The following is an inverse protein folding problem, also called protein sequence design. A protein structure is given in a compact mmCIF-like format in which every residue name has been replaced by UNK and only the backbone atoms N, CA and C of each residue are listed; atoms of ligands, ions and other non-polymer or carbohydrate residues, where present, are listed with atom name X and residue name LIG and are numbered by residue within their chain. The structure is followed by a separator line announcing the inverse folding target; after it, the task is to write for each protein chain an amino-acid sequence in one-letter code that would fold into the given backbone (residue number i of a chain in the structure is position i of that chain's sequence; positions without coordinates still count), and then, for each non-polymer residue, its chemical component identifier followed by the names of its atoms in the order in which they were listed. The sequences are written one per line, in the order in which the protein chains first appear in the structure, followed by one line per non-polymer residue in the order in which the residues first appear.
data_IF_832251334467
#
_entry.id   IF_832251334467
#
_cell.length_a   1.000
_cell.length_b   1.000
_cell.length_c   1.000
_cell.angle_alpha   90.00
_cell.angle_beta   90.00
_cell.angle_gamma   90.00
#
_symmetry.space_group_name_H-M   'P 1'
#
loop_
_entity.id
_entity.type
_entity.pdbx_description
1 polymer ?
#
# COMPACT_ATOMS: atom_id res chain seq x y z
N UNK A 1 -3.03 18.35 10.37
CA UNK A 1 -1.90 16.97 9.42
C UNK A 1 -2.02 16.36 10.58
N UNK A 2 -1.81 14.94 10.30
CA UNK A 2 -1.66 13.59 11.06
C UNK A 2 -0.10 13.81 11.46
N UNK A 3 -0.31 12.86 12.82
CA UNK A 3 1.03 12.60 13.49
C UNK A 3 2.00 11.89 12.65
N UNK A 4 1.28 11.04 11.63
CA UNK A 4 1.91 10.12 11.12
C UNK A 4 3.05 10.89 9.62
N UNK A 5 2.35 12.15 9.25
CA UNK A 5 3.10 12.89 7.67
C UNK A 5 4.68 13.57 8.77
N UNK A 6 4.05 13.83 10.05
CA UNK A 6 5.87 14.56 10.13
C UNK A 6 6.91 13.39 10.46
N UNK A 7 6.43 11.93 10.35
CA UNK A 7 7.46 10.84 10.58
C UNK A 7 7.81 10.85 8.37
N UNK A 8 7.39 11.03 8.17
CA UNK A 8 7.28 11.05 6.29
C UNK A 8 8.08 11.72 5.75
N UNK A 9 9.00 11.58 5.58
CA UNK A 9 10.76 12.18 5.37
C UNK A 9 11.53 11.67 3.67
N UNK A 10 10.67 10.66 2.99
CA UNK A 10 10.77 9.99 2.14
C UNK A 10 9.73 9.97 1.32
N UNK A 11 10.26 9.87 -0.08
CA UNK A 11 9.37 9.60 -1.21
C UNK A 11 9.24 8.18 -1.58
N UNK A 12 7.70 7.73 -2.17
CA UNK A 12 7.95 6.76 -2.89
C UNK A 12 6.80 6.86 -4.29
N UNK A 13 7.01 5.98 -5.01
CA UNK A 13 6.02 6.25 -6.41
C UNK A 13 5.06 4.96 -6.18
N UNK A 14 3.87 5.34 -6.04
CA UNK A 14 2.64 4.30 -5.76
C UNK A 14 1.54 4.37 -7.56
N UNK A 15 1.38 3.16 -7.58
CA UNK A 15 0.44 3.03 -8.68
C UNK A 15 -0.68 2.72 -8.27
N UNK A 16 -1.68 2.88 -8.29
CA UNK A 16 -3.15 1.64 -8.35
C UNK A 16 -3.38 1.46 -9.01
N UNK A 17 -3.68 -0.32 -8.69
CA UNK A 17 -4.60 -1.23 -9.70
C UNK A 17 -5.61 -0.67 -10.36
N UNK A 18 -6.42 -0.48 -11.54
CA UNK A 18 -7.54 0.14 -11.82
C UNK A 18 -8.68 -0.78 -11.55
N UNK A 19 -9.66 -0.47 -10.87
CA UNK A 19 -10.73 -1.33 -10.51
C UNK A 19 -11.92 -1.02 -11.21
N UNK A 20 -13.13 -2.24 -11.47
CA UNK A 20 -14.50 -1.72 -11.65
C UNK A 20 -15.18 -1.04 -10.73
N UNK A 21 -16.14 -1.30 -11.06
CA UNK A 21 -17.26 -0.39 -10.32
C UNK A 21 -17.79 -1.21 -9.04
N UNK A 22 -17.01 -2.71 -9.12
CA UNK A 22 -17.45 -3.38 -7.39
C UNK A 22 -16.06 -3.36 -7.04
N UNK A 23 -15.47 -3.03 -7.23
CA UNK A 23 -13.84 -3.01 -6.53
C UNK A 23 -12.63 -4.15 -7.14
N UNK A 24 -13.07 -4.65 -8.03
CA UNK A 24 -12.44 -5.64 -8.95
C UNK A 24 -11.59 -5.41 -9.72
N UNK A 25 -10.24 -5.43 -9.56
CA UNK A 25 -8.92 -5.67 -10.28
C UNK A 25 -9.22 -5.87 -11.65
N UNK A 26 -8.92 -4.84 -12.98
CA UNK A 26 -9.04 -5.02 -14.40
C UNK A 26 -7.92 -5.90 -15.03
N UNK A 27 -8.20 -6.84 -15.30
CA UNK A 27 -6.74 -7.28 -15.76
C UNK A 27 -7.24 -7.27 -17.35
N UNK A 28 -6.14 -7.01 -18.32
CA UNK A 28 -6.12 -7.21 -19.27
C UNK A 28 -5.89 -8.96 -20.30
N UNK A 29 -6.11 -8.66 -21.19
CA UNK A 29 -6.16 -10.08 -22.17
C UNK A 29 -4.93 -11.16 -21.49
N UNK A 30 -4.38 -10.96 -21.42
CA UNK A 30 -2.94 -11.96 -20.89
C UNK A 30 -2.95 -12.11 -19.02
N UNK A 31 -3.67 -11.67 -18.60
CA UNK A 31 -4.42 -11.78 -17.14
C UNK A 31 -3.24 -11.43 -16.57
N UNK A 32 -2.64 -9.98 -17.04
CA UNK A 32 -1.88 -9.08 -16.32
C UNK A 32 -2.70 -7.81 -15.74
N UNK A 33 -2.88 -7.49 -14.48
CA UNK A 33 -3.18 -6.20 -13.76
C UNK A 33 -2.76 -4.61 -14.36
N UNK A 34 -4.22 -4.03 -14.70
CA UNK A 34 -3.77 -2.60 -15.74
C UNK A 34 -3.74 -1.57 -13.98
N UNK A 35 -2.63 -0.59 -14.30
CA UNK A 35 -2.26 0.31 -13.20
C UNK A 35 -2.68 1.85 -13.78
N UNK A 36 -2.95 2.42 -12.84
CA UNK A 36 -3.15 3.94 -13.13
C UNK A 36 -2.10 4.53 -13.18
N UNK A 37 -1.53 5.80 -13.67
CA UNK A 37 -0.60 6.64 -13.59
C UNK A 37 0.22 7.04 -12.16
N UNK A 38 1.69 7.03 -12.62
CA UNK A 38 2.53 6.90 -11.25
C UNK A 38 1.58 8.38 -10.44
N UNK A 39 1.77 7.77 -8.91
CA UNK A 39 1.97 9.34 -7.97
C UNK A 39 2.95 9.43 -6.86
N UNK A 40 3.47 10.29 -6.45
CA UNK A 40 4.35 10.76 -5.78
C UNK A 40 3.89 10.76 -4.32
N UNK A 41 4.04 10.11 -3.37
CA UNK A 41 3.76 10.03 -2.21
C UNK A 41 4.65 9.97 -1.26
N UNK A 42 4.30 10.66 0.15
CA UNK A 42 5.45 11.40 1.41
C UNK A 42 4.90 9.58 1.67
N UNK A 43 6.97 8.77 2.21
CA UNK A 43 6.79 7.57 3.00
C UNK A 43 7.72 7.76 3.71
N UNK A 44 7.56 6.55 4.36
CA UNK A 44 9.01 6.17 5.32
C UNK A 44 9.38 4.79 5.05
N UNK A 45 10.27 3.83 4.26
CA UNK A 45 10.37 2.61 4.30
C UNK A 45 11.48 1.90 5.45
N UNK A 46 10.79 0.71 5.68
CA UNK A 46 11.63 0.63 6.52
C UNK A 46 12.41 -1.44 5.72
N UNK A 47 13.27 -1.57 5.80
CA UNK A 47 14.05 -2.81 5.31
C UNK A 47 13.80 -3.88 6.77
N UNK A 48 12.29 -5.13 6.50
CA UNK A 48 12.59 -6.00 7.26
C UNK A 48 11.80 -7.18 7.07
N UNK A 49 12.57 -8.30 6.84
CA UNK A 49 11.87 -9.27 6.02
C UNK A 49 10.81 -10.09 7.59
N UNK A 50 9.54 -9.89 6.92
CA UNK A 50 8.78 -10.32 7.54
C UNK A 50 7.76 -11.72 6.87
N UNK A 51 7.46 -12.76 7.62
CA UNK A 51 6.13 -12.98 6.87
C UNK A 51 4.66 -12.59 7.41
N UNK A 52 4.00 -12.35 5.67
CA UNK A 52 2.77 -11.62 6.53
C UNK A 52 1.70 -12.65 5.52
N UNK A 53 0.81 -12.64 6.23
CA UNK A 53 -0.54 -12.82 5.86
C UNK A 53 -1.87 -12.39 4.72
N UNK A 54 -1.89 -12.86 3.76
CA UNK A 54 -2.41 -12.33 2.54
C UNK A 54 -3.87 -11.95 2.72
N UNK A 55 -4.29 -11.25 2.30
CA UNK A 55 -6.34 -11.62 2.37
C UNK A 55 -6.89 -13.16 1.78
N UNK A 56 -6.12 -13.67 1.21
CA UNK A 56 -6.59 -15.02 0.57
C UNK A 56 -5.99 -15.96 1.53
N UNK A 57 -5.61 -15.83 2.78
CA UNK A 57 -4.79 -16.92 3.52
C UNK A 57 -3.83 -17.50 3.40
N UNK A 58 -2.96 -17.10 2.16
CA UNK A 58 -1.63 -16.80 1.80
C UNK A 58 -0.35 -16.50 2.82
N UNK A 59 0.73 -17.46 3.19
CA UNK A 59 1.54 -16.50 3.81
C UNK A 59 2.95 -16.45 3.15
N UNK A 60 2.97 -15.10 2.74
CA UNK A 60 3.98 -14.15 2.02
C UNK A 60 5.23 -13.60 2.78
N UNK A 61 6.47 -13.87 2.19
CA UNK A 61 7.79 -12.81 2.98
C UNK A 61 7.49 -11.41 2.45
N UNK A 62 7.11 -10.72 3.32
CA UNK A 62 7.73 -9.34 2.79
C UNK A 62 9.37 -8.52 3.02
N UNK A 63 9.70 -8.01 2.21
CA UNK A 63 11.24 -7.17 2.91
C UNK A 63 11.25 -5.84 3.36
N UNK A 64 9.97 -5.72 2.65
CA UNK A 64 10.26 -3.76 2.19
C UNK A 64 8.09 -3.88 3.18
N UNK A 65 8.84 -2.54 4.41
CA UNK A 65 7.25 -1.99 4.72
C UNK A 65 7.55 -0.25 4.49
N UNK A 66 6.46 0.10 4.07
CA UNK A 66 6.13 1.60 3.67
C UNK A 66 5.32 2.12 4.54
N UNK A 67 5.49 3.11 5.22
CA UNK A 67 4.46 4.10 6.43
C UNK A 67 4.05 5.31 5.33
N UNK A 68 2.87 5.04 5.05
CA UNK A 68 2.42 6.65 4.05
C UNK A 68 0.79 7.04 5.08
N UNK A 69 0.99 8.28 4.72
CA UNK A 69 -0.67 8.80 5.32
C UNK A 69 -1.49 8.42 5.05
N UNK A 70 -2.64 8.97 5.58
CA UNK A 70 -4.24 9.14 5.35
C UNK A 70 -4.53 9.20 3.89
N UNK A 71 -3.77 10.25 3.43
CA UNK A 71 -4.11 11.24 1.82
C UNK A 71 -4.59 10.07 0.60
N UNK A 72 -3.35 8.93 0.76
CA UNK A 72 -4.17 8.25 -0.24
C UNK A 72 -3.95 6.91 0.25
N UNK A 73 -5.41 5.94 -0.22
CA UNK A 73 -5.60 4.62 0.41
C UNK A 73 -5.06 3.61 -0.40
N UNK A 74 -4.05 2.92 0.47
CA UNK A 74 -3.35 1.83 -0.27
C UNK A 74 -3.78 0.45 -0.19
N UNK A 75 -3.80 -0.09 -1.01
CA UNK A 75 -4.83 -1.40 -1.50
C UNK A 75 -3.70 -2.69 -1.64
N UNK A 76 -4.05 -3.96 -0.88
CA UNK A 76 -3.48 -4.73 -1.94
C UNK A 76 -3.72 -4.80 -3.07
N UNK A 77 -2.45 -5.38 -3.73
CA UNK A 77 -2.21 -5.43 -5.51
C UNK A 77 -1.44 -3.86 -6.12
N UNK A 78 -1.90 -3.02 -5.41
CA UNK A 78 -1.14 -1.70 -5.68
C UNK A 78 0.37 -1.87 -5.73
N UNK A 79 1.16 -1.19 -6.51
CA UNK A 79 2.57 -1.10 -6.13
C UNK A 79 3.04 0.53 -5.74
N UNK A 80 4.24 0.14 -4.73
CA UNK A 80 4.81 1.45 -4.24
C UNK A 80 6.89 0.97 -5.12
N UNK A 81 7.04 1.72 -5.38
CA UNK A 81 8.74 1.81 -5.46
C UNK A 81 8.25 0.53 -6.86
N UNK A 82 7.37 0.18 -7.39
CA UNK A 82 7.51 -1.32 -8.37
C UNK A 82 7.29 -2.54 -7.38
N UNK A 83 6.90 -2.40 -6.46
CA UNK A 83 6.61 -3.59 -5.32
C UNK A 83 5.53 -3.70 -5.22
N UNK A 84 5.14 -4.96 -5.18
CA UNK A 84 3.70 -5.67 -5.09
C UNK A 84 3.18 -5.36 -3.74
N UNK A 85 2.05 -4.35 -3.37
CA UNK A 85 1.99 -4.82 -2.13
C UNK A 85 1.03 -5.88 -1.60
N UNK A 86 1.51 -6.68 -0.59
CA UNK A 86 0.41 -8.32 -0.39
C UNK A 86 -0.17 -7.88 0.95
N UNK A 87 0.15 -6.93 1.68
CA UNK A 87 -0.71 -6.65 2.93
C UNK A 87 -0.53 -5.68 3.47
N UNK A 88 -1.85 -4.72 4.06
CA UNK A 88 -2.26 -3.42 4.47
C UNK A 88 -2.88 -3.54 5.99
N UNK A 89 -2.24 -3.00 7.24
CA UNK A 89 -2.59 -2.58 8.23
C UNK A 89 -3.06 -0.82 8.17
N UNK A 90 -3.96 -0.66 9.04
CA UNK A 90 -4.07 0.80 9.27
C UNK A 90 -3.90 1.08 10.42
N UNK A 91 -3.05 2.74 10.47
CA UNK A 91 -2.98 3.30 11.93
C UNK A 91 -4.16 4.33 12.21
N UNK A 92 -4.78 3.58 13.58
CA UNK A 92 -6.31 4.32 13.84
C UNK A 92 -5.53 5.20 14.84
N UNK A 93 -6.28 6.21 15.19
CA UNK A 93 -5.80 7.36 16.47
C UNK A 93 -6.63 6.76 17.20
N UNK A 94 -6.74 7.82 18.57
CA UNK A 94 -7.69 7.28 19.60
C UNK A 94 -9.19 7.46 19.30
N UNK A 95 -9.48 8.65 18.49
CA UNK A 95 -10.52 8.67 18.28
C UNK A 95 -11.05 7.94 16.81
N UNK A 96 -10.83 6.85 16.53
CA UNK A 96 -11.26 5.90 15.72
C UNK A 96 -10.63 6.46 14.12
N UNK A 97 -9.95 7.60 14.00
CA UNK A 97 -9.96 7.80 12.27
C UNK A 97 -8.46 7.08 11.93
N UNK A 98 -8.38 7.13 10.75
CA UNK A 98 -7.55 6.34 10.09
C UNK A 98 -6.28 7.60 9.99
N UNK A 99 -5.28 7.41 10.60
CA UNK A 99 -4.02 8.06 10.50
C UNK A 99 -2.89 8.14 9.32
N UNK A 100 -3.00 6.82 8.83
CA UNK A 100 -1.92 6.26 8.18
C UNK A 100 -2.29 4.96 7.59
N UNK A 101 -1.24 4.29 6.71
CA UNK A 101 -1.23 2.75 6.10
C UNK A 101 0.13 1.94 6.70
N UNK A 102 0.39 1.19 6.75
CA UNK A 102 1.45 0.34 6.75
C UNK A 102 1.15 -0.87 5.79
N UNK A 103 2.34 -0.63 4.55
CA UNK A 103 1.88 -1.08 3.57
C UNK A 103 3.08 -2.42 3.41
N UNK A 104 3.31 -3.57 3.59
CA UNK A 104 3.88 -4.66 3.43
C UNK A 104 4.10 -5.39 1.61
N UNK A 105 5.29 -5.20 1.01
CA UNK A 105 5.50 -5.04 -0.12
C UNK A 105 6.74 -6.37 -0.27
#
# INVERSE_FOLDING_TARGET
MSRMTKFLKQTCIFEAVVRDESGKPIMNKYGELAYEFPVTLKCRRERATKDVLTPNGAVIRSETIYYTDENQLIRTDDKLDGNVVVAVSEYINEKGAVEGYESHA
#
